data_IF_599211459434
#
_entry.id   IF_599211459434
#
_cell.length_a   1.000
_cell.length_b   1.000
_cell.length_c   1.000
_cell.angle_alpha   90.00
_cell.angle_beta   90.00
_cell.angle_gamma   90.00
#
_symmetry.space_group_name_H-M   'P 1'
#
loop_
_entity.id
_entity.type
_entity.pdbx_description
1 polymer ?
2 non-polymer ?
3 non-polymer ?
4 non-polymer ?
5 non-polymer ?
6 non-polymer ?
7 water ?
#
# COMPACT_ATOMS: atom_id res chain seq x y z
C UNK A 1 8.70 -17.77 -34.36
N UNK A 2 7.58 -17.72 -33.62
CA UNK A 2 7.48 -17.07 -32.26
C UNK A 2 7.16 -18.11 -31.19
N UNK A 3 7.19 -17.68 -29.93
CA UNK A 3 6.76 -18.51 -28.81
C UNK A 3 6.40 -17.63 -27.61
N UNK A 4 5.56 -18.19 -26.73
CA UNK A 4 5.11 -17.50 -25.54
C UNK A 4 6.23 -17.56 -24.50
N UNK A 5 6.72 -16.39 -24.09
CA UNK A 5 7.81 -16.33 -23.12
C UNK A 5 7.23 -16.20 -21.72
N UNK A 6 6.23 -15.33 -21.59
CA UNK A 6 5.46 -15.18 -20.36
C UNK A 6 4.00 -14.92 -20.73
N UNK A 7 3.10 -15.28 -19.81
CA UNK A 7 1.68 -15.06 -20.00
C UNK A 7 0.99 -15.10 -18.64
N UNK A 8 0.13 -14.11 -18.40
CA UNK A 8 -0.83 -14.14 -17.31
C UNK A 8 -2.11 -13.46 -17.77
N UNK A 9 -3.24 -13.81 -17.14
CA UNK A 9 -4.55 -13.34 -17.54
C UNK A 9 -5.50 -13.45 -16.36
N UNK A 10 -6.52 -12.59 -16.31
CA UNK A 10 -7.56 -12.77 -15.31
C UNK A 10 -8.47 -11.55 -15.20
N UNK A 11 -8.87 -11.21 -13.98
CA UNK A 11 -9.90 -10.21 -13.78
C UNK A 11 -9.38 -9.10 -12.87
N UNK A 12 -9.50 -7.86 -13.34
CA UNK A 12 -9.05 -6.68 -12.62
C UNK A 12 -10.27 -5.91 -12.13
N UNK A 13 -10.10 -5.16 -11.02
CA UNK A 13 -11.05 -4.15 -10.60
C UNK A 13 -12.38 -4.78 -10.18
N UNK A 14 -12.34 -5.96 -9.55
CA UNK A 14 -13.53 -6.52 -8.93
C UNK A 14 -13.81 -5.77 -7.62
N UNK A 15 -14.86 -4.93 -7.62
CA UNK A 15 -15.27 -4.23 -6.41
C UNK A 15 -16.01 -5.21 -5.48
N UNK A 16 -15.66 -5.22 -4.19
CA UNK A 16 -16.26 -6.18 -3.26
C UNK A 16 -16.58 -5.52 -1.92
N UNK A 17 -17.83 -5.71 -1.47
CA UNK A 17 -18.29 -5.31 -0.16
C UNK A 17 -18.71 -6.54 0.65
N UNK A 18 -18.41 -6.55 1.95
CA UNK A 18 -18.93 -7.55 2.86
C UNK A 18 -19.19 -6.94 4.24
N UNK A 19 -20.38 -7.23 4.78
CA UNK A 19 -20.77 -6.86 6.12
C UNK A 19 -20.68 -8.09 7.04
N UNK A 20 -20.26 -7.83 8.29
CA UNK A 20 -20.36 -8.77 9.39
C UNK A 20 -21.38 -8.25 10.39
N UNK A 21 -22.39 -9.08 10.69
CA UNK A 21 -23.39 -8.73 11.69
C UNK A 21 -23.22 -9.61 12.93
N UNK A 22 -22.80 -8.98 14.04
CA UNK A 22 -22.89 -9.60 15.35
C UNK A 22 -24.35 -9.54 15.79
N UNK A 23 -25.06 -10.66 15.62
CA UNK A 23 -26.48 -10.60 15.87
C UNK A 23 -26.76 -10.61 17.37
N UNK A 24 -25.69 -10.76 18.18
CA UNK A 24 -25.76 -10.56 19.62
C UNK A 24 -25.82 -9.07 19.92
N UNK A 25 -24.71 -8.35 19.67
CA UNK A 25 -24.56 -6.94 20.00
C UNK A 25 -25.36 -6.06 19.05
N UNK A 26 -25.46 -6.46 17.78
CA UNK A 26 -26.17 -5.67 16.77
C UNK A 26 -25.23 -4.69 16.08
N UNK A 27 -23.93 -4.81 16.40
CA UNK A 27 -22.86 -4.05 15.78
C UNK A 27 -22.54 -4.68 14.44
N UNK A 28 -22.51 -3.84 13.40
CA UNK A 28 -22.13 -4.32 12.08
C UNK A 28 -20.74 -3.77 11.72
N UNK A 29 -19.93 -4.59 11.07
CA UNK A 29 -18.66 -4.13 10.54
C UNK A 29 -18.69 -4.35 9.02
N UNK A 30 -18.36 -3.30 8.26
CA UNK A 30 -18.26 -3.44 6.81
C UNK A 30 -16.80 -3.43 6.35
N UNK A 31 -16.57 -4.04 5.19
CA UNK A 31 -15.28 -4.13 4.55
C UNK A 31 -15.48 -3.83 3.07
N UNK A 32 -14.57 -3.07 2.45
CA UNK A 32 -14.68 -2.85 1.02
C UNK A 32 -13.30 -2.85 0.37
N UNK A 33 -13.21 -3.57 -0.76
CA UNK A 33 -11.93 -3.73 -1.45
C UNK A 33 -12.13 -3.79 -2.96
N UNK A 34 -11.03 -3.52 -3.68
CA UNK A 34 -10.95 -3.78 -5.11
C UNK A 34 -9.91 -4.87 -5.34
N UNK A 35 -10.32 -5.92 -6.07
CA UNK A 35 -9.55 -7.16 -6.14
C UNK A 35 -9.12 -7.42 -7.58
N UNK A 36 -7.87 -7.86 -7.76
CA UNK A 36 -7.41 -8.38 -9.04
C UNK A 36 -6.76 -9.75 -8.87
N UNK A 37 -7.16 -10.74 -9.69
CA UNK A 37 -6.52 -12.05 -9.70
C UNK A 37 -6.04 -12.37 -11.12
N UNK A 38 -4.71 -12.61 -11.26
CA UNK A 38 -4.14 -13.07 -12.52
C UNK A 38 -3.53 -14.46 -12.33
N UNK A 39 -3.79 -15.36 -13.29
CA UNK A 39 -3.29 -16.73 -13.24
C UNK A 39 -2.19 -16.94 -14.28
N UNK A 40 -1.33 -17.94 -13.99
CA UNK A 40 -0.34 -18.47 -14.91
C UNK A 40 -0.42 -20.00 -14.89
N UNK A 41 0.25 -20.63 -15.86
CA UNK A 41 0.29 -22.07 -16.00
C UNK A 41 0.51 -22.46 -17.45
N UNK A 42 0.01 -23.64 -17.82
CA UNK A 42 0.11 -24.15 -19.19
C UNK A 42 -1.08 -23.63 -20.00
N UNK A 43 -0.98 -22.37 -20.43
CA UNK A 43 -2.11 -21.67 -21.05
C UNK A 43 -1.66 -21.08 -22.38
N UNK A 44 -0.46 -21.48 -22.84
CA UNK A 44 0.14 -20.89 -24.02
C UNK A 44 -0.71 -21.19 -25.24
N UNK A 45 -1.32 -22.38 -25.29
CA UNK A 45 -2.08 -22.83 -26.45
C UNK A 45 -3.30 -21.93 -26.71
N UNK A 46 -3.80 -21.28 -25.66
CA UNK A 46 -4.92 -20.35 -25.81
C UNK A 46 -4.50 -19.14 -26.66
N UNK A 47 -3.19 -18.90 -26.72
CA UNK A 47 -2.61 -17.76 -27.41
C UNK A 47 -2.15 -18.16 -28.81
N UNK A 48 -1.64 -19.39 -28.95
CA UNK A 48 -0.94 -19.79 -30.17
C UNK A 48 -1.85 -20.61 -31.08
N UNK A 49 -2.90 -21.23 -30.50
CA UNK A 49 -3.66 -22.23 -31.22
C UNK A 49 -5.17 -22.04 -31.04
N UNK A 50 -5.59 -20.88 -30.51
CA UNK A 50 -7.01 -20.62 -30.30
C UNK A 50 -7.65 -21.72 -29.44
N UNK A 51 -6.90 -22.24 -28.48
CA UNK A 51 -7.39 -23.33 -27.66
C UNK A 51 -7.91 -22.77 -26.34
N UNK A 52 -9.24 -22.57 -26.25
CA UNK A 52 -9.83 -21.92 -25.09
C UNK A 52 -10.05 -22.92 -23.96
N UNK A 53 -9.80 -24.20 -24.24
CA UNK A 53 -10.05 -25.30 -23.31
C UNK A 53 -9.22 -25.16 -22.03
N UNK A 54 -8.17 -24.32 -22.09
CA UNK A 54 -7.22 -24.19 -21.00
C UNK A 54 -7.59 -22.99 -20.12
N UNK A 55 -8.63 -22.25 -20.53
CA UNK A 55 -8.92 -20.97 -19.91
C UNK A 55 -10.05 -21.11 -18.90
N UNK A 56 -9.72 -20.84 -17.64
CA UNK A 56 -10.71 -20.46 -16.64
C UNK A 56 -11.13 -19.03 -16.97
N UNK A 57 -12.41 -18.85 -17.34
CA UNK A 57 -12.90 -17.60 -17.87
C UNK A 57 -12.77 -16.49 -16.82
N UNK A 58 -12.37 -15.29 -17.26
CA UNK A 58 -12.18 -14.19 -16.33
C UNK A 58 -13.47 -13.99 -15.54
N UNK A 59 -14.60 -14.11 -16.23
CA UNK A 59 -15.92 -14.06 -15.60
C UNK A 59 -15.99 -14.98 -14.39
N UNK A 60 -15.49 -16.22 -14.54
CA UNK A 60 -15.56 -17.24 -13.50
C UNK A 60 -14.66 -16.90 -12.31
N UNK A 61 -13.52 -16.26 -12.61
CA UNK A 61 -12.58 -15.77 -11.61
C UNK A 61 -13.29 -14.68 -10.80
N UNK A 62 -14.20 -13.95 -11.44
CA UNK A 62 -14.97 -12.92 -10.77
C UNK A 62 -15.96 -13.58 -9.82
N UNK A 63 -16.56 -14.69 -10.28
CA UNK A 63 -17.43 -15.51 -9.47
C UNK A 63 -16.68 -15.99 -8.23
N UNK A 64 -15.49 -16.57 -8.46
CA UNK A 64 -14.68 -17.20 -7.41
C UNK A 64 -14.33 -16.18 -6.33
N UNK A 65 -14.00 -14.96 -6.72
CA UNK A 65 -13.68 -13.91 -5.76
C UNK A 65 -14.88 -13.72 -4.83
N UNK A 66 -16.05 -13.48 -5.43
CA UNK A 66 -17.31 -13.30 -4.72
C UNK A 66 -17.59 -14.50 -3.82
N UNK A 67 -17.47 -15.73 -4.36
CA UNK A 67 -17.73 -16.95 -3.62
C UNK A 67 -16.78 -17.05 -2.42
N UNK A 68 -15.47 -16.89 -2.66
CA UNK A 68 -14.47 -17.09 -1.63
C UNK A 68 -14.73 -16.16 -0.46
N UNK A 69 -15.20 -14.94 -0.77
CA UNK A 69 -15.49 -13.89 0.19
C UNK A 69 -16.69 -14.26 1.07
N UNK A 70 -17.68 -14.94 0.48
CA UNK A 70 -18.82 -15.43 1.23
C UNK A 70 -18.39 -16.58 2.15
N UNK A 71 -17.40 -17.36 1.72
CA UNK A 71 -17.13 -18.63 2.39
C UNK A 71 -16.04 -18.46 3.46
N UNK A 72 -15.47 -17.26 3.57
CA UNK A 72 -14.26 -17.03 4.35
C UNK A 72 -14.27 -15.60 4.89
N UNK A 73 -13.41 -15.27 5.88
CA UNK A 73 -13.27 -13.88 6.31
C UNK A 73 -12.45 -13.16 5.24
N UNK A 74 -12.71 -11.86 5.06
CA UNK A 74 -12.02 -11.05 4.06
C UNK A 74 -10.97 -10.19 4.74
N UNK A 75 -10.79 -10.42 6.04
CA UNK A 75 -9.84 -9.71 6.88
C UNK A 75 -9.06 -10.76 7.67
N UNK A 76 -7.73 -10.63 7.85
CA UNK A 76 -6.94 -9.60 7.20
C UNK A 76 -6.64 -9.85 5.71
N UNK A 77 -6.40 -8.78 4.91
CA UNK A 77 -6.12 -8.90 3.48
C UNK A 77 -5.11 -9.99 3.11
N UNK A 78 -4.03 -10.09 3.89
CA UNK A 78 -2.97 -11.06 3.65
C UNK A 78 -3.53 -12.48 3.63
N UNK A 79 -4.54 -12.74 4.48
CA UNK A 79 -5.09 -14.08 4.61
C UNK A 79 -6.04 -14.36 3.46
N UNK A 80 -6.93 -13.39 3.17
CA UNK A 80 -7.91 -13.54 2.11
C UNK A 80 -7.18 -13.85 0.80
N UNK A 81 -6.15 -13.04 0.51
CA UNK A 81 -5.31 -13.22 -0.67
C UNK A 81 -4.80 -14.66 -0.80
N UNK A 82 -4.22 -15.16 0.30
CA UNK A 82 -3.64 -16.49 0.38
C UNK A 82 -4.69 -17.55 0.07
N UNK A 83 -5.85 -17.46 0.73
CA UNK A 83 -6.94 -18.40 0.53
C UNK A 83 -7.39 -18.41 -0.93
N UNK A 84 -7.49 -17.21 -1.52
CA UNK A 84 -8.01 -17.01 -2.86
C UNK A 84 -7.02 -17.58 -3.88
N UNK A 85 -5.73 -17.42 -3.61
CA UNK A 85 -4.70 -17.79 -4.56
C UNK A 85 -4.41 -19.28 -4.50
N UNK A 86 -4.51 -19.84 -3.28
CA UNK A 86 -4.33 -21.27 -3.07
C UNK A 86 -5.42 -22.00 -3.82
N UNK A 87 -6.64 -21.45 -3.78
CA UNK A 87 -7.77 -22.05 -4.47
C UNK A 87 -7.42 -22.35 -5.92
N UNK A 88 -6.88 -21.35 -6.62
CA UNK A 88 -6.72 -21.47 -8.06
C UNK A 88 -5.71 -22.57 -8.40
N UNK A 89 -4.62 -22.66 -7.63
CA UNK A 89 -3.51 -23.55 -7.96
C UNK A 89 -3.80 -24.97 -7.50
N UNK A 90 -4.69 -25.12 -6.51
CA UNK A 90 -5.07 -26.44 -5.99
C UNK A 90 -6.21 -27.01 -6.83
N UNK A 91 -7.00 -26.12 -7.43
CA UNK A 91 -8.21 -26.52 -8.13
C UNK A 91 -7.90 -26.97 -9.55
N UNK A 92 -6.95 -26.29 -10.20
CA UNK A 92 -6.70 -26.51 -11.61
C UNK A 92 -5.27 -27.02 -11.79
N UNK A 93 -5.13 -28.12 -12.54
CA UNK A 93 -3.84 -28.78 -12.70
C UNK A 93 -2.87 -27.89 -13.47
N UNK A 94 -3.39 -27.24 -14.52
CA UNK A 94 -2.60 -26.49 -15.48
C UNK A 94 -2.31 -25.07 -14.99
N UNK A 95 -2.93 -24.67 -13.87
CA UNK A 95 -2.70 -23.37 -13.27
C UNK A 95 -1.65 -23.55 -12.18
N UNK A 96 -0.51 -22.86 -12.31
CA UNK A 96 0.66 -23.12 -11.47
C UNK A 96 1.02 -21.91 -10.61
N UNK A 97 0.44 -20.74 -10.91
CA UNK A 97 0.60 -19.58 -10.04
C UNK A 97 -0.65 -18.70 -10.07
N UNK A 98 -0.98 -18.12 -8.90
CA UNK A 98 -2.06 -17.15 -8.78
C UNK A 98 -1.51 -15.85 -8.19
N UNK A 99 -1.84 -14.73 -8.83
CA UNK A 99 -1.36 -13.43 -8.42
C UNK A 99 -2.54 -12.58 -7.96
N UNK A 100 -2.51 -12.21 -6.67
CA UNK A 100 -3.67 -11.59 -6.05
C UNK A 100 -3.28 -10.22 -5.48
N UNK A 101 -3.77 -9.15 -6.11
CA UNK A 101 -3.67 -7.82 -5.54
C UNK A 101 -5.02 -7.43 -4.93
N UNK A 102 -4.98 -7.01 -3.66
CA UNK A 102 -6.15 -6.47 -2.98
C UNK A 102 -5.85 -5.03 -2.58
N UNK A 103 -6.80 -4.13 -2.89
CA UNK A 103 -6.78 -2.77 -2.37
C UNK A 103 -7.93 -2.63 -1.37
N UNK A 104 -7.63 -2.22 -0.13
CA UNK A 104 -8.65 -2.08 0.89
C UNK A 104 -9.07 -0.62 1.02
N UNK A 105 -10.39 -0.41 1.14
CA UNK A 105 -10.96 0.92 1.28
C UNK A 105 -11.40 1.16 2.73
N UNK A 106 -11.26 2.41 3.18
CA UNK A 106 -11.53 2.76 4.57
C UNK A 106 -13.03 2.98 4.75
N UNK A 107 -13.61 2.27 5.71
CA UNK A 107 -14.93 2.60 6.27
C UNK A 107 -14.81 2.63 7.80
N UNK A 108 -14.49 3.81 8.34
CA UNK A 108 -14.26 3.98 9.76
C UNK A 108 -15.59 4.29 10.48
N UNK A 109 -15.91 3.49 11.51
CA UNK A 109 -17.10 3.68 12.31
C UNK A 109 -17.22 5.14 12.74
N UNK A 110 -18.44 5.69 12.61
CA UNK A 110 -18.77 7.06 12.94
C UNK A 110 -18.98 7.18 14.45
N UNK A 111 -18.51 8.29 15.03
CA UNK A 111 -18.79 8.63 16.41
C UNK A 111 -19.92 9.65 16.43
N UNK A 112 -21.05 9.26 17.05
CA UNK A 112 -22.23 10.10 17.09
C UNK A 112 -22.53 10.44 18.54
N UNK A 113 -22.58 11.75 18.84
CA UNK A 113 -22.92 12.22 20.18
C UNK A 113 -22.04 11.50 21.20
N UNK A 114 -20.75 11.34 20.88
CA UNK A 114 -19.81 10.64 21.75
C UNK A 114 -19.66 9.15 21.43
N UNK A 115 -20.78 8.49 21.09
CA UNK A 115 -20.87 7.03 21.06
C UNK A 115 -20.53 6.46 19.68
N UNK A 116 -19.65 5.44 19.60
CA UNK A 116 -19.51 4.61 18.39
C UNK A 116 -20.84 4.05 17.88
N UNK A 117 -21.17 4.38 16.62
CA UNK A 117 -22.45 4.00 16.06
C UNK A 117 -22.37 2.59 15.45
N UNK A 118 -23.41 1.75 15.66
CA UNK A 118 -23.33 0.32 15.30
C UNK A 118 -23.32 -0.07 13.83
N UNK A 119 -23.66 0.86 12.93
CA UNK A 119 -23.76 0.48 11.51
C UNK A 119 -23.66 1.68 10.57
N UNK A 120 -22.98 2.76 10.99
CA UNK A 120 -22.76 3.91 10.12
C UNK A 120 -21.27 4.22 10.03
N UNK A 121 -20.81 4.54 8.80
CA UNK A 121 -19.40 4.59 8.47
C UNK A 121 -19.08 5.79 7.59
N UNK A 122 -17.80 6.18 7.59
CA UNK A 122 -17.31 7.36 6.89
C UNK A 122 -15.96 7.03 6.24
N UNK A 123 -15.79 7.45 4.98
CA UNK A 123 -14.49 7.35 4.33
C UNK A 123 -13.66 8.55 4.76
N UNK A 124 -12.79 8.32 5.76
CA UNK A 124 -12.13 9.38 6.48
C UNK A 124 -10.73 9.59 5.90
N UNK A 125 -10.51 9.04 4.70
CA UNK A 125 -9.27 9.25 3.95
C UNK A 125 -9.35 8.46 2.64
N UNK A 126 -8.52 8.84 1.67
CA UNK A 126 -8.35 8.01 0.48
C UNK A 126 -7.11 7.12 0.62
N UNK A 127 -6.59 7.05 1.86
CA UNK A 127 -5.48 6.14 2.15
C UNK A 127 -5.97 4.70 2.07
N UNK A 128 -5.11 3.84 1.51
CA UNK A 128 -5.43 2.44 1.27
C UNK A 128 -4.46 1.57 2.05
N UNK A 129 -4.94 0.38 2.44
CA UNK A 129 -4.11 -0.76 2.84
C UNK A 129 -4.22 -1.79 1.71
N UNK A 130 -3.06 -2.30 1.23
CA UNK A 130 -3.04 -3.19 0.07
C UNK A 130 -2.24 -4.46 0.36
N UNK A 131 -2.44 -5.50 -0.47
CA UNK A 131 -1.54 -6.64 -0.48
C UNK A 131 -1.27 -7.10 -1.91
N UNK A 132 -0.03 -7.55 -2.16
CA UNK A 132 0.28 -8.42 -3.29
C UNK A 132 0.67 -9.80 -2.79
N UNK A 133 -0.13 -10.80 -3.12
CA UNK A 133 0.07 -12.17 -2.64
C UNK A 133 0.27 -13.08 -3.86
N UNK A 134 1.50 -13.58 -4.01
CA UNK A 134 1.81 -14.48 -5.12
C UNK A 134 1.89 -15.91 -4.59
N UNK A 135 0.96 -16.74 -5.05
CA UNK A 135 0.91 -18.15 -4.70
C UNK A 135 1.43 -18.96 -5.89
N UNK A 136 2.66 -19.45 -5.77
CA UNK A 136 3.25 -20.27 -6.82
C UNK A 136 3.28 -21.72 -6.34
N UNK A 137 2.89 -22.64 -7.23
CA UNK A 137 2.80 -24.06 -6.91
C UNK A 137 4.20 -24.61 -6.63
N UNK A 138 4.32 -25.29 -5.49
CA UNK A 138 5.57 -25.87 -5.01
C UNK A 138 6.59 -24.83 -4.56
N UNK A 139 6.14 -23.62 -4.22
CA UNK A 139 7.05 -22.55 -3.86
C UNK A 139 6.54 -21.78 -2.65
N UNK A 140 5.24 -21.85 -2.39
CA UNK A 140 4.65 -21.24 -1.20
C UNK A 140 3.88 -19.94 -1.50
N UNK A 141 3.97 -18.99 -0.57
CA UNK A 141 3.18 -17.77 -0.64
C UNK A 141 4.06 -16.58 -0.25
N UNK A 142 4.31 -15.69 -1.22
CA UNK A 142 5.04 -14.46 -0.97
C UNK A 142 4.04 -13.32 -0.80
N UNK A 143 4.24 -12.49 0.22
CA UNK A 143 3.29 -11.43 0.52
C UNK A 143 4.03 -10.10 0.65
N UNK A 144 3.63 -9.15 -0.19
CA UNK A 144 3.98 -7.75 -0.05
C UNK A 144 2.76 -6.99 0.47
N UNK A 145 2.85 -6.50 1.71
CA UNK A 145 1.81 -5.66 2.30
C UNK A 145 2.20 -4.19 2.15
N UNK A 146 1.21 -3.29 2.07
CA UNK A 146 1.55 -1.89 2.01
C UNK A 146 0.42 -0.98 2.54
N UNK A 147 0.80 0.23 2.97
CA UNK A 147 -0.16 1.33 3.03
C UNK A 147 0.21 2.38 1.98
N UNK A 148 -0.79 3.03 1.39
CA UNK A 148 -0.50 4.01 0.36
C UNK A 148 -1.51 5.16 0.41
N UNK A 149 -1.18 6.28 -0.26
CA UNK A 149 -2.06 7.42 -0.39
C UNK A 149 -2.20 8.19 0.93
N UNK A 150 -1.25 7.96 1.85
CA UNK A 150 -1.20 8.63 3.13
C UNK A 150 -0.46 9.97 2.98
N UNK A 151 -1.25 11.07 2.94
CA UNK A 151 -0.72 12.36 2.53
C UNK A 151 -0.45 13.24 3.74
N UNK A 152 0.82 13.67 3.89
CA UNK A 152 1.25 14.39 5.07
C UNK A 152 2.00 15.67 4.68
N UNK A 153 2.09 16.61 5.63
CA UNK A 153 2.85 17.85 5.46
C UNK A 153 3.25 18.41 6.82
N UNK A 154 4.56 18.72 6.97
CA UNK A 154 5.05 19.50 8.10
C UNK A 154 5.50 20.88 7.62
N UNK A 155 5.28 21.88 8.46
CA UNK A 155 5.42 23.28 8.07
C UNK A 155 6.83 23.80 8.36
N UNK A 156 7.60 22.99 9.11
CA UNK A 156 8.97 23.34 9.45
C UNK A 156 9.69 22.06 9.90
N UNK A 157 10.94 22.21 10.36
CA UNK A 157 11.81 21.12 10.78
C UNK A 157 12.09 20.18 9.60
N UNK A 158 12.39 20.78 8.46
CA UNK A 158 12.89 20.07 7.29
C UNK A 158 13.98 20.91 6.64
N UNK A 159 15.13 20.28 6.36
CA UNK A 159 16.29 20.98 5.84
C UNK A 159 16.75 20.29 4.55
N UNK A 160 17.46 21.03 3.70
CA UNK A 160 18.18 20.43 2.59
C UNK A 160 19.33 21.34 2.16
N UNK A 161 20.54 20.98 2.62
CA UNK A 161 21.76 21.69 2.31
C UNK A 161 22.89 20.68 2.08
N UNK A 162 23.95 21.15 1.40
CA UNK A 162 25.17 20.39 1.24
C UNK A 162 25.11 19.36 0.11
N UNK A 163 24.15 19.50 -0.80
CA UNK A 163 24.07 18.67 -2.00
C UNK A 163 25.12 19.17 -3.01
N UNK A 164 25.53 18.30 -3.92
CA UNK A 164 26.45 18.62 -5.01
C UNK A 164 26.00 19.91 -5.70
N UNK A 165 26.94 20.82 -5.93
CA UNK A 165 26.67 22.02 -6.73
C UNK A 165 27.64 22.09 -7.90
N UNK A 166 27.09 22.09 -9.11
CA UNK A 166 27.88 22.27 -10.32
C UNK A 166 27.16 23.28 -11.22
N UNK A 167 27.49 23.29 -12.52
CA UNK A 167 26.98 24.30 -13.43
C UNK A 167 25.56 23.95 -13.88
N UNK A 168 24.94 22.95 -13.22
CA UNK A 168 23.56 22.59 -13.48
C UNK A 168 22.69 23.02 -12.31
N UNK A 169 23.32 23.49 -11.22
CA UNK A 169 22.66 23.70 -9.95
C UNK A 169 22.20 25.15 -9.84
N UNK A 170 20.92 25.35 -9.46
CA UNK A 170 20.37 26.68 -9.23
C UNK A 170 19.69 26.73 -7.85
N UNK A 171 19.44 25.54 -7.26
CA UNK A 171 18.69 25.42 -6.02
C UNK A 171 19.52 25.94 -4.84
N UNK A 172 18.88 26.78 -4.01
CA UNK A 172 19.49 27.34 -2.82
C UNK A 172 19.40 26.35 -1.66
N UNK A 173 20.51 26.23 -0.91
CA UNK A 173 20.54 25.52 0.35
C UNK A 173 19.53 26.13 1.31
N UNK A 174 18.83 25.28 2.09
CA UNK A 174 17.79 25.72 3.00
C UNK A 174 17.92 25.01 4.35
N UNK A 175 17.70 25.74 5.43
CA UNK A 175 17.78 25.15 6.76
C UNK A 175 16.39 25.11 7.38
N UNK A 176 15.38 25.49 6.58
CA UNK A 176 13.98 25.49 6.99
C UNK A 176 13.08 25.58 5.76
N UNK A 177 12.41 24.46 5.45
CA UNK A 177 11.49 24.36 4.33
C UNK A 177 10.24 23.58 4.75
N UNK A 178 9.24 23.53 3.86
CA UNK A 178 8.12 22.61 3.97
C UNK A 178 8.50 21.26 3.36
N UNK A 179 7.96 20.19 3.95
CA UNK A 179 8.06 18.83 3.43
C UNK A 179 6.66 18.22 3.40
N UNK A 180 6.21 17.87 2.20
CA UNK A 180 4.95 17.18 1.98
C UNK A 180 5.15 15.96 1.08
N UNK A 181 4.45 14.87 1.39
CA UNK A 181 4.52 13.66 0.60
C UNK A 181 3.23 12.84 0.72
N UNK A 182 3.05 11.91 -0.22
CA UNK A 182 2.11 10.81 -0.07
C UNK A 182 2.93 9.56 0.19
N UNK A 183 2.65 8.88 1.31
CA UNK A 183 3.48 7.76 1.74
C UNK A 183 3.05 6.48 1.01
N UNK A 184 4.04 5.82 0.40
CA UNK A 184 3.88 4.49 -0.15
C UNK A 184 4.92 3.59 0.50
N UNK A 185 4.47 2.72 1.41
CA UNK A 185 5.37 1.87 2.18
C UNK A 185 5.01 0.41 1.99
N UNK A 186 6.01 -0.40 1.64
CA UNK A 186 5.83 -1.83 1.42
C UNK A 186 6.78 -2.58 2.35
N UNK A 187 6.26 -3.65 2.99
CA UNK A 187 7.09 -4.55 3.76
C UNK A 187 6.86 -5.98 3.29
N UNK A 188 7.96 -6.71 3.06
CA UNK A 188 7.90 -8.02 2.45
C UNK A 188 8.19 -9.12 3.47
N UNK A 189 7.20 -10.00 3.66
CA UNK A 189 7.28 -11.12 4.58
C UNK A 189 8.23 -12.19 4.05
N UNK A 190 8.82 -12.93 4.99
CA UNK A 190 9.48 -14.20 4.71
C UNK A 190 8.49 -15.08 3.94
N UNK A 191 9.02 -15.87 3.00
CA UNK A 191 8.26 -16.90 2.31
C UNK A 191 7.51 -17.75 3.33
N UNK A 192 6.21 -17.96 3.10
CA UNK A 192 5.44 -18.95 3.86
C UNK A 192 5.27 -20.21 3.02
N UNK A 193 5.08 -21.35 3.68
CA UNK A 193 5.08 -22.65 3.02
C UNK A 193 3.71 -22.95 2.43
N UNK A 194 2.66 -22.35 3.01
CA UNK A 194 1.30 -22.58 2.59
C UNK A 194 0.32 -21.90 3.54
N UNK A 195 -0.96 -22.23 3.39
CA UNK A 195 -2.05 -21.59 4.10
C UNK A 195 -1.86 -21.76 5.61
N UNK A 196 -1.38 -22.93 6.02
CA UNK A 196 -1.25 -23.22 7.44
C UNK A 196 -0.31 -22.20 8.08
N UNK A 197 0.84 -21.95 7.44
CA UNK A 197 1.81 -21.05 8.05
C UNK A 197 1.24 -19.63 8.10
N UNK A 198 0.55 -19.23 7.02
CA UNK A 198 -0.10 -17.93 6.96
C UNK A 198 -1.09 -17.80 8.13
N UNK A 199 -1.85 -18.87 8.38
CA UNK A 199 -2.86 -18.81 9.43
C UNK A 199 -2.22 -18.70 10.81
N UNK A 200 -0.96 -19.14 10.93
CA UNK A 200 -0.33 -19.21 12.24
C UNK A 200 0.20 -17.86 12.69
N UNK A 201 0.18 -16.87 11.77
CA UNK A 201 0.83 -15.59 12.00
C UNK A 201 -0.21 -14.47 11.93
N UNK A 202 -1.47 -14.85 11.69
CA UNK A 202 -2.53 -13.92 11.30
C UNK A 202 -2.50 -12.65 12.15
N UNK A 203 -2.47 -12.74 13.50
CA UNK A 203 -2.46 -11.54 14.36
C UNK A 203 -1.34 -10.54 14.05
N UNK A 204 -0.26 -11.03 13.42
CA UNK A 204 0.91 -10.21 13.13
C UNK A 204 0.64 -9.20 12.02
N UNK A 205 -0.33 -9.49 11.14
CA UNK A 205 -0.55 -8.73 9.91
C UNK A 205 -1.12 -7.34 10.20
N UNK A 206 -2.17 -7.28 11.02
CA UNK A 206 -2.69 -6.01 11.54
C UNK A 206 -1.59 -5.30 12.34
N UNK A 207 -0.98 -6.03 13.29
CA UNK A 207 0.03 -5.49 14.18
C UNK A 207 1.11 -4.76 13.39
N UNK A 208 1.69 -5.44 12.39
CA UNK A 208 2.76 -4.87 11.58
C UNK A 208 2.28 -3.67 10.76
N UNK A 209 1.05 -3.76 10.21
CA UNK A 209 0.45 -2.63 9.50
C UNK A 209 0.37 -1.43 10.45
N UNK A 210 -0.22 -1.67 11.62
CA UNK A 210 -0.38 -0.62 12.62
C UNK A 210 0.99 -0.01 12.91
N UNK A 211 1.98 -0.88 13.10
CA UNK A 211 3.34 -0.44 13.40
C UNK A 211 3.87 0.45 12.28
N UNK A 212 3.71 -0.02 11.03
CA UNK A 212 4.26 0.68 9.88
C UNK A 212 3.73 2.11 9.83
N UNK A 213 2.43 2.27 10.07
CA UNK A 213 1.73 3.55 9.99
C UNK A 213 2.15 4.44 11.16
N UNK A 214 2.29 3.84 12.35
CA UNK A 214 2.65 4.53 13.57
C UNK A 214 4.06 5.08 13.46
N UNK A 215 4.98 4.26 12.95
CA UNK A 215 6.37 4.66 12.80
C UNK A 215 6.46 5.74 11.73
N UNK A 216 5.78 5.52 10.60
CA UNK A 216 5.77 6.46 9.49
C UNK A 216 5.42 7.86 10.00
N UNK A 217 4.30 7.96 10.75
CA UNK A 217 3.75 9.24 11.15
C UNK A 217 4.65 9.92 12.20
N UNK A 218 5.18 9.13 13.14
CA UNK A 218 6.00 9.66 14.23
C UNK A 218 7.35 10.15 13.73
N UNK A 219 8.08 9.29 12.99
CA UNK A 219 9.38 9.64 12.46
C UNK A 219 9.28 10.90 11.58
N UNK A 220 8.14 11.07 10.89
CA UNK A 220 7.97 12.18 9.97
C UNK A 220 7.87 13.48 10.77
N UNK A 221 7.20 13.39 11.92
CA UNK A 221 6.80 14.56 12.68
C UNK A 221 7.94 14.99 13.62
N UNK A 222 8.75 14.02 14.06
CA UNK A 222 9.73 14.29 15.08
C UNK A 222 11.13 14.47 14.50
N UNK A 223 11.35 13.95 13.29
CA UNK A 223 12.69 13.98 12.70
C UNK A 223 12.98 15.37 12.12
N UNK A 224 14.16 15.91 12.45
CA UNK A 224 14.64 17.13 11.80
C UNK A 224 15.33 16.72 10.50
N UNK A 225 14.53 16.70 9.42
CA UNK A 225 14.86 15.99 8.21
C UNK A 225 16.10 16.57 7.55
N UNK A 226 17.09 15.71 7.35
CA UNK A 226 18.29 16.09 6.60
C UNK A 226 17.99 16.02 5.11
N UNK A 227 17.09 15.11 4.75
CA UNK A 227 16.56 14.92 3.41
C UNK A 227 15.44 13.88 3.48
N UNK A 228 14.66 13.77 2.41
CA UNK A 228 13.65 12.73 2.31
C UNK A 228 14.36 11.39 2.50
N UNK A 229 15.52 11.26 1.86
CA UNK A 229 16.37 10.06 1.87
C UNK A 229 16.66 9.62 3.29
N UNK A 230 17.09 10.57 4.13
CA UNK A 230 17.55 10.30 5.49
C UNK A 230 16.35 9.95 6.38
N UNK A 231 15.20 10.57 6.11
CA UNK A 231 14.03 10.42 6.98
C UNK A 231 13.33 9.09 6.69
N UNK A 232 13.34 8.65 5.42
CA UNK A 232 12.61 7.45 5.07
C UNK A 232 13.38 6.22 5.53
N UNK A 233 14.72 6.36 5.58
CA UNK A 233 15.57 5.26 5.99
C UNK A 233 15.40 4.99 7.49
N UNK A 234 15.15 6.06 8.25
CA UNK A 234 14.93 5.96 9.68
C UNK A 234 13.63 5.19 9.93
N UNK A 235 12.57 5.49 9.16
CA UNK A 235 11.30 4.80 9.28
C UNK A 235 11.50 3.30 9.02
N UNK A 236 12.18 3.00 7.90
CA UNK A 236 12.39 1.64 7.42
C UNK A 236 13.10 0.78 8.47
N UNK A 237 14.15 1.35 9.09
CA UNK A 237 14.96 0.58 10.01
C UNK A 237 14.23 0.38 11.34
N UNK A 238 13.28 1.28 11.66
CA UNK A 238 12.48 1.11 12.86
C UNK A 238 11.47 -0.02 12.67
N UNK A 239 10.93 -0.16 11.44
CA UNK A 239 9.92 -1.17 11.15
C UNK A 239 10.57 -2.56 11.15
N UNK A 240 11.72 -2.68 10.47
CA UNK A 240 12.48 -3.92 10.42
C UNK A 240 12.83 -4.41 11.82
N UNK A 241 13.04 -3.47 12.75
CA UNK A 241 13.51 -3.85 14.08
C UNK A 241 12.35 -4.31 14.95
N UNK A 242 11.12 -4.01 14.50
CA UNK A 242 9.93 -4.22 15.31
C UNK A 242 9.15 -5.46 14.83
N UNK A 243 9.70 -6.20 13.85
CA UNK A 243 9.04 -7.39 13.34
C UNK A 243 10.00 -8.24 12.48
N UNK A 244 10.37 -9.43 12.98
CA UNK A 244 11.47 -10.19 12.40
C UNK A 244 11.01 -11.04 11.22
N UNK A 245 9.68 -11.10 11.00
CA UNK A 245 9.13 -11.89 9.91
C UNK A 245 9.12 -11.05 8.63
N UNK A 246 9.50 -9.77 8.74
CA UNK A 246 9.65 -8.87 7.62
C UNK A 246 11.09 -8.94 7.11
N UNK A 247 11.26 -9.17 5.81
CA UNK A 247 12.59 -9.34 5.26
C UNK A 247 13.15 -8.03 4.70
N UNK A 248 12.29 -7.21 4.07
CA UNK A 248 12.71 -5.92 3.52
C UNK A 248 11.59 -4.90 3.67
N UNK A 249 11.98 -3.62 3.63
CA UNK A 249 11.03 -2.53 3.70
C UNK A 249 11.35 -1.52 2.60
N UNK A 250 10.29 -1.07 1.91
CA UNK A 250 10.39 -0.28 0.69
C UNK A 250 9.57 1.00 0.88
N UNK A 251 10.15 2.14 0.52
CA UNK A 251 9.42 3.41 0.50
C UNK A 251 9.57 4.05 -0.87
N UNK A 252 8.43 4.41 -1.49
CA UNK A 252 8.41 5.35 -2.60
C UNK A 252 7.74 6.64 -2.14
N UNK A 253 8.41 7.79 -2.32
CA UNK A 253 7.93 9.04 -1.75
C UNK A 253 8.13 10.21 -2.72
N UNK A 254 7.05 10.85 -3.21
CA UNK A 254 7.19 12.14 -3.92
C UNK A 254 7.57 13.27 -2.96
N UNK A 255 8.45 14.16 -3.44
CA UNK A 255 8.69 15.42 -2.77
C UNK A 255 7.79 16.49 -3.38
N UNK A 256 6.69 16.80 -2.68
CA UNK A 256 5.69 17.70 -3.22
C UNK A 256 6.04 19.12 -2.80
N UNK A 257 6.83 19.78 -3.66
CA UNK A 257 7.49 21.04 -3.34
C UNK A 257 6.45 22.13 -3.13
N UNK A 258 6.76 23.06 -2.22
CA UNK A 258 6.04 24.31 -2.06
C UNK A 258 7.07 25.44 -2.16
N UNK A 259 6.85 26.37 -3.09
CA UNK A 259 7.84 27.41 -3.37
C UNK A 259 7.47 28.66 -2.60
N UNK A 260 8.49 29.39 -2.13
CA UNK A 260 8.36 30.75 -1.62
C UNK A 260 7.90 31.69 -2.73
N UNK A 261 7.12 32.71 -2.36
CA UNK A 261 6.67 33.75 -3.27
C UNK A 261 7.26 35.08 -2.83
N UNK A 262 8.20 35.58 -3.65
CA UNK A 262 8.77 36.90 -3.53
C UNK A 262 7.67 37.91 -3.87
N UNK A 263 7.30 38.72 -2.88
CA UNK A 263 6.21 39.66 -3.02
C UNK A 263 6.74 41.08 -2.80
N UNK A 264 8.04 41.27 -3.03
CA UNK A 264 8.73 42.47 -2.60
C UNK A 264 8.67 43.54 -3.69
N UNK A 265 8.26 43.13 -4.89
CA UNK A 265 8.09 44.05 -6.01
C UNK A 265 6.89 44.94 -5.74
N UNK A 266 6.02 44.50 -4.82
CA UNK A 266 4.77 45.19 -4.51
C UNK A 266 4.79 45.66 -3.06
N UNK A 267 4.89 46.99 -2.90
CA UNK A 267 4.90 47.70 -1.62
C UNK A 267 5.96 47.15 -0.69
N UNK A 268 7.14 46.82 -1.22
CA UNK A 268 8.22 46.20 -0.46
C UNK A 268 7.75 45.14 0.54
N UNK A 269 6.76 44.34 0.13
CA UNK A 269 6.16 43.36 1.02
C UNK A 269 7.11 42.18 1.18
N UNK A 270 7.22 41.65 2.42
CA UNK A 270 8.28 40.72 2.77
C UNK A 270 7.69 39.36 3.13
N UNK A 271 8.06 38.34 2.34
CA UNK A 271 7.35 37.08 2.28
C UNK A 271 8.32 35.95 1.91
N UNK A 272 9.62 36.16 2.14
CA UNK A 272 10.63 35.16 1.86
C UNK A 272 11.43 34.87 3.14
N UNK A 273 12.21 33.78 3.10
CA UNK A 273 13.07 33.43 4.22
C UNK A 273 12.26 33.36 5.52
N UNK A 274 12.63 34.20 6.49
CA UNK A 274 12.04 34.18 7.82
C UNK A 274 10.63 34.78 7.78
N UNK A 275 10.33 35.52 6.71
CA UNK A 275 9.08 36.27 6.62
C UNK A 275 8.02 35.45 5.90
N UNK A 276 8.42 34.32 5.30
CA UNK A 276 7.57 33.53 4.42
C UNK A 276 6.30 33.04 5.13
N UNK A 277 5.14 33.47 4.61
CA UNK A 277 3.85 33.07 5.14
C UNK A 277 3.02 32.43 4.03
N UNK A 278 3.15 32.95 2.80
CA UNK A 278 2.35 32.50 1.68
C UNK A 278 3.22 31.77 0.66
N UNK A 279 2.73 30.59 0.24
CA UNK A 279 3.50 29.64 -0.54
C UNK A 279 2.69 29.16 -1.75
N UNK A 280 3.40 28.91 -2.85
CA UNK A 280 2.82 28.32 -4.05
C UNK A 280 3.03 26.80 -4.05
N UNK A 281 1.99 25.97 -3.73
CA UNK A 281 2.08 24.52 -3.90
C UNK A 281 2.27 24.23 -5.38
N UNK A 282 3.22 23.34 -5.70
CA UNK A 282 3.56 23.08 -7.09
C UNK A 282 3.00 21.72 -7.49
N UNK A 283 2.08 21.70 -8.46
CA UNK A 283 1.52 20.43 -8.88
C UNK A 283 2.60 19.57 -9.52
N UNK A 284 3.53 20.22 -10.23
CA UNK A 284 4.60 19.50 -10.92
C UNK A 284 5.73 20.45 -11.26
N UNK A 285 6.94 19.92 -11.56
CA UNK A 285 7.23 18.51 -11.36
C UNK A 285 7.44 18.22 -9.88
N UNK A 286 7.73 16.96 -9.54
CA UNK A 286 7.95 16.56 -8.16
C UNK A 286 9.17 15.66 -8.05
N UNK A 287 9.98 15.89 -7.02
CA UNK A 287 11.01 14.93 -6.62
C UNK A 287 10.40 13.57 -6.26
N UNK A 288 11.11 12.50 -6.64
CA UNK A 288 10.68 11.14 -6.33
C UNK A 288 11.89 10.37 -5.78
N UNK A 289 11.66 9.73 -4.62
CA UNK A 289 12.72 9.12 -3.83
C UNK A 289 12.25 7.73 -3.42
N UNK A 290 13.01 6.71 -3.82
CA UNK A 290 12.72 5.33 -3.47
C UNK A 290 13.93 4.76 -2.72
N UNK A 291 13.65 3.75 -1.88
CA UNK A 291 14.67 3.03 -1.14
C UNK A 291 14.14 1.64 -0.82
N UNK A 292 14.99 0.62 -0.91
CA UNK A 292 14.72 -0.69 -0.34
C UNK A 292 15.73 -0.98 0.77
N UNK A 293 15.22 -1.29 1.97
CA UNK A 293 16.08 -1.48 3.13
C UNK A 293 15.83 -2.87 3.70
N UNK A 294 16.90 -3.66 3.76
CA UNK A 294 16.91 -4.97 4.41
C UNK A 294 17.94 -5.02 5.53
N UNK A 295 18.16 -6.22 6.07
CA UNK A 295 19.00 -6.42 7.24
C UNK A 295 20.45 -6.64 6.81
N UNK A 296 21.39 -6.05 7.56
CA UNK A 296 22.81 -6.08 7.26
C UNK A 296 23.37 -7.51 7.36
X LIG B 1 16.01 15.28 -1.33
X LIG B 1 15.31 16.23 -0.60
X LIG B 1 14.90 15.98 0.52
X LIG B 1 15.09 17.46 -1.17
X LIG B 1 15.55 17.73 -2.43
X LIG B 1 16.26 16.77 -3.15
X LIG B 1 16.51 15.48 -2.61
X LIG B 1 17.13 14.57 -3.16
X LIG B 1 16.57 17.32 -4.37
X LIG B 1 16.10 18.55 -4.40
X LIG B 1 15.48 18.81 -3.25
X LIG C 1 10.00 11.74 4.57
X LIG D 1 -14.71 -7.46 0.97
X LIG E 1 -2.29 -26.28 -10.21
X LIG F 1 -14.68 -27.15 -4.96
X LIG F 1 -13.98 -28.43 -5.37
X LIG F 1 -13.76 -25.96 -5.24
X LIG F 1 -15.02 -27.19 -3.46
X LIG F 1 -15.97 -26.98 -5.76
X LIG G 1 -22.70 -11.17 -18.35
X LIG G 1 -22.04 -11.50 -19.38
X LIG G 1 -22.29 -11.34 -17.16
X LIG G 1 -24.07 -10.50 -18.56
#
# INVERSE_FOLDING_TARGET
XSAVKAARYGKDNVRVYKVHKDEKTGVQTVYEMTVCVLLEGEIETSYTKADNSVIVATDSIKNTIYITAKQNPVTPPELFGSILGTHFIEKYNHIHAAHVNIVCHRWTRMDIDGKPHPHSFIRDSEEKRNVQVDVVEGKGIDIKSSLSGLTVLKSTNSQFWGFLRDEYTTLKETWDRILSTDVDATWQWKNFSGLQEVRSHVPKFDATWATAREVTLKTFAEDNSASVQATMYKMAEQILARQQLIETVEYSLPNKHYFEIDLSWHKGLQNTGKNAEVFAPQSDPNGLIKCTVGRSSLKSKL
AZA N1 C2 O2 N3 C4 C5 C6 O6 N7 N8 N9
AR AR
AR AR
NA NA
PO4 P O1 O2 O3 O4
ACT C O OXT CH3
#
